data_IF_534225889514
#
_entry.id   IF_534225889514
#
_cell.length_a   1.000
_cell.length_b   1.000
_cell.length_c   1.000
_cell.angle_alpha   90.00
_cell.angle_beta   90.00
_cell.angle_gamma   90.00
#
_symmetry.space_group_name_H-M   'P 1'
#
loop_
_entity.id
_entity.type
_entity.pdbx_description
1 polymer ?
#
# COMPACT_ATOMS: atom_id res chain seq x y z
N UNK A 1 6.57 -19.51 -7.33
CA UNK A 1 5.49 -19.59 -6.95
C UNK A 1 4.76 -18.30 -7.65
N UNK A 2 3.19 -18.08 -8.03
CA UNK A 2 2.82 -16.87 -8.96
C UNK A 2 2.47 -16.37 -8.05
N UNK A 3 2.51 -16.28 -6.64
CA UNK A 3 1.82 -15.56 -5.49
C UNK A 3 2.36 -13.88 -5.58
N UNK A 4 2.89 -13.76 -6.93
CA UNK A 4 3.34 -11.97 -6.74
C UNK A 4 2.21 -11.89 -7.72
N UNK A 5 1.96 -10.22 -7.62
CA UNK A 5 0.88 -9.90 -8.46
C UNK A 5 1.63 -8.40 -8.82
N UNK A 6 0.69 -7.67 -9.36
CA UNK A 6 0.85 -6.05 -9.36
C UNK A 6 1.07 -5.49 -7.94
N UNK A 7 0.55 -5.55 -7.14
CA UNK A 7 0.61 -4.96 -5.99
C UNK A 7 2.21 -5.28 -5.41
N UNK A 8 2.88 -6.26 -5.30
CA UNK A 8 4.26 -6.84 -4.95
C UNK A 8 4.92 -5.84 -5.53
N UNK A 9 4.77 -6.03 -7.04
CA UNK A 9 5.97 -5.23 -8.09
C UNK A 9 5.81 -3.57 -7.90
N UNK A 10 4.50 -3.61 -7.55
CA UNK A 10 4.60 -1.78 -7.62
C UNK A 10 5.30 -1.46 -6.11
N UNK A 11 4.64 -2.29 -4.82
CA UNK A 11 5.80 -2.08 -3.48
C UNK A 11 7.37 -2.18 -3.63
N UNK A 12 8.12 -3.33 -4.45
CA UNK A 12 8.92 -3.35 -4.68
C UNK A 12 9.54 -2.07 -5.73
N UNK A 13 8.76 -1.58 -6.71
CA UNK A 13 9.38 -0.40 -7.76
C UNK A 13 9.26 0.89 -6.97
N UNK A 14 8.59 0.99 -5.98
CA UNK A 14 8.48 1.97 -5.09
C UNK A 14 10.15 2.44 -4.46
N UNK A 15 10.57 1.66 -3.80
CA UNK A 15 11.88 1.11 -3.62
C UNK A 15 13.03 1.24 -4.41
N UNK A 16 13.28 0.98 -5.76
CA UNK A 16 13.76 1.00 -6.18
C UNK A 16 14.05 2.28 -7.43
N UNK A 17 12.75 3.24 -6.94
CA UNK A 17 12.21 5.21 -7.34
C UNK A 17 12.80 5.39 -6.32
N UNK A 18 12.69 5.30 -5.08
CA UNK A 18 13.25 6.02 -3.86
C UNK A 18 12.35 7.14 -3.59
N UNK A 19 10.96 6.30 -3.57
CA UNK A 19 9.78 6.95 -3.64
C UNK A 19 8.81 6.68 -2.46
N UNK A 20 8.52 7.71 -1.53
CA UNK A 20 8.32 7.60 0.18
C UNK A 20 7.24 7.24 -0.05
N UNK A 21 5.69 7.11 -1.21
CA UNK A 21 4.47 6.81 -0.90
C UNK A 21 4.11 6.04 -2.29
N UNK A 22 3.40 4.72 -1.33
CA UNK A 22 2.44 4.37 -2.60
C UNK A 22 1.26 4.31 -2.47
N UNK A 23 0.71 4.27 -3.72
CA UNK A 23 -0.84 4.20 -3.44
C UNK A 23 -1.12 3.46 -4.56
N UNK A 24 -2.22 2.42 -3.91
CA UNK A 24 -2.93 1.45 -4.53
C UNK A 24 -4.59 1.77 -5.20
N UNK A 25 -4.80 1.76 -5.86
CA UNK A 25 -5.90 1.27 -6.21
C UNK A 25 -6.85 0.17 -6.43
N UNK A 26 -8.06 0.31 -5.68
CA UNK A 26 -8.95 -1.09 -5.52
C UNK A 26 -10.12 -1.09 -6.05
N UNK A 27 -10.97 -2.16 -6.92
CA UNK A 27 -12.03 -2.07 -6.92
C UNK A 27 -13.27 -2.30 -5.74
N UNK A 28 -12.75 -2.68 -4.58
CA UNK A 28 -13.50 -2.07 -3.50
C UNK A 28 -13.50 -0.91 -2.29
N UNK A 29 -14.17 -1.22 -1.64
CA UNK A 29 -13.34 0.13 0.00
C UNK A 29 -13.46 -0.56 1.21
N UNK A 30 -13.27 -2.15 0.77
CA UNK A 30 -13.48 -2.83 1.91
C UNK A 30 -11.85 -2.86 2.55
N UNK A 31 -11.47 -1.75 2.95
CA UNK A 31 -10.39 -1.79 3.97
C UNK A 31 -10.30 -0.21 5.11
N UNK A 32 -9.90 -0.33 5.84
CA UNK A 32 -9.70 0.75 7.18
C UNK A 32 -8.34 0.88 7.70
N UNK A 33 -8.56 2.20 7.59
CA UNK A 33 -6.65 3.12 8.36
C UNK A 33 -6.09 1.96 9.66
N UNK A 34 -6.98 1.39 10.27
CA UNK A 34 -6.59 0.68 11.31
C UNK A 34 -6.25 -0.82 10.98
N UNK A 35 -6.11 -1.00 9.50
CA UNK A 35 -5.91 -2.68 8.22
C UNK A 35 -4.47 -2.97 9.08
N UNK A 36 -4.01 -3.49 9.66
CA UNK A 36 -2.34 -4.43 9.58
C UNK A 36 -2.26 -4.70 7.51
N UNK A 37 -1.20 -4.47 6.86
CA UNK A 37 -0.98 -5.25 5.75
C UNK A 37 -1.34 -6.73 5.57
N UNK A 38 -0.88 -7.12 6.11
CA UNK A 38 -1.25 -8.75 6.78
C UNK A 38 -2.37 -9.03 6.54
N UNK A 39 -3.21 -8.18 7.36
CA UNK A 39 -4.82 -8.35 7.36
C UNK A 39 -5.34 -8.53 5.94
N UNK A 40 -4.91 -7.18 5.10
CA UNK A 40 -5.16 -7.19 3.90
C UNK A 40 -4.74 -7.87 2.94
N UNK A 41 -3.71 -8.88 3.24
CA UNK A 41 -3.50 -9.91 2.30
C UNK A 41 -3.92 -11.31 2.40
N UNK A 42 -4.22 -11.29 3.78
CA UNK A 42 -5.76 -12.57 4.24
C UNK A 42 -6.91 -12.20 3.81
N UNK A 43 -7.45 -11.02 3.41
CA UNK A 43 -8.65 -10.71 2.84
C UNK A 43 -8.29 -10.72 1.21
N UNK A 44 -7.65 -11.19 0.60
CA UNK A 44 -7.38 -10.59 -0.90
C UNK A 44 -7.59 -8.77 -0.97
N UNK A 45 -6.89 -8.18 -0.60
CA UNK A 45 -7.00 -6.83 -0.74
C UNK A 45 -5.74 -6.68 -1.40
N UNK A 46 -4.55 -7.31 -0.90
CA UNK A 46 -3.01 -7.17 -1.61
C UNK A 46 -2.55 -8.40 -1.61
N UNK A 47 -1.85 -9.00 -2.71
CA UNK A 47 -1.51 -10.35 -2.68
C UNK A 47 -0.26 -10.31 -1.66
N UNK A 48 -0.11 -11.76 -1.23
CA UNK A 48 0.50 -12.33 -0.62
C UNK A 48 2.06 -11.59 -0.16
N UNK A 49 2.60 -11.54 -1.10
CA UNK A 49 4.11 -10.91 -1.64
C UNK A 49 4.53 -9.70 -0.69
N UNK A 50 2.60 -8.75 -0.64
CA UNK A 50 3.15 -7.08 -0.38
C UNK A 50 3.98 -6.99 0.59
N UNK A 51 3.51 -7.30 1.62
CA UNK A 51 4.45 -7.34 2.69
C UNK A 51 5.88 -7.48 2.92
N UNK A 52 6.13 -8.61 1.90
CA UNK A 52 8.00 -8.78 1.70
C UNK A 52 8.46 -7.81 0.80
N UNK A 53 7.90 -7.00 0.26
CA UNK A 53 8.14 -6.13 -1.02
C UNK A 53 7.80 -4.54 -0.43
N UNK A 54 7.22 -4.48 0.22
CA UNK A 54 7.07 -2.49 0.79
C UNK A 54 8.43 -2.50 1.52
N UNK A 55 9.00 -1.56 1.32
CA UNK A 55 10.84 -1.09 1.76
C UNK A 55 9.93 -0.12 3.20
N UNK A 56 10.47 -0.51 4.10
CA UNK A 56 10.40 -0.10 5.58
C UNK A 56 10.28 1.31 5.12
N UNK A 57 9.28 2.72 5.88
CA UNK A 57 9.26 4.11 5.92
C UNK A 57 8.40 4.41 4.33
N UNK A 58 8.03 3.48 3.40
CA UNK A 58 7.23 3.99 2.85
C UNK A 58 5.69 4.01 3.42
N UNK A 59 5.23 5.71 3.04
CA UNK A 59 3.77 5.67 3.33
C UNK A 59 2.66 4.63 2.34
N UNK A 60 1.87 3.73 2.60
CA UNK A 60 1.34 3.23 2.05
C UNK A 60 -0.32 3.34 1.99
N UNK A 61 -0.83 4.51 0.83
CA UNK A 61 -2.67 4.28 0.49
C UNK A 61 -2.85 3.36 -0.08
N UNK A 62 -4.55 3.32 0.27
CA UNK A 62 -5.48 2.50 -0.40
C UNK A 62 -6.75 3.65 -0.69
N UNK A 63 -7.05 3.56 -2.40
CA UNK A 63 -8.18 4.36 -2.52
C UNK A 63 -9.16 2.60 -3.30
N UNK A 64 -10.18 2.96 -2.89
CA UNK A 64 -11.55 2.61 -3.75
C UNK A 64 -12.27 3.08 -4.63
N UNK A 65 -13.99 2.67 -5.36
CA UNK A 65 -14.52 3.75 -6.16
C UNK A 65 -14.82 4.44 -5.58
N UNK A 66 -14.84 4.77 -3.92
CA UNK A 66 -15.66 6.03 -3.70
C UNK A 66 -15.03 7.45 -3.50
N UNK A 67 -13.60 7.17 -3.74
CA UNK A 67 -12.01 8.01 -3.79
C UNK A 67 -12.16 8.44 -5.28
N UNK A 68 -12.18 7.89 -6.08
CA UNK A 68 -12.50 7.93 -7.82
C UNK A 68 -12.96 9.39 -8.18
N UNK A 69 -13.95 9.91 -7.44
CA UNK A 69 -14.63 10.84 -8.22
C UNK A 69 -13.93 12.14 -7.49
N UNK A 70 -13.42 12.46 -6.37
CA UNK A 70 -12.36 13.46 -6.35
C UNK A 70 -10.59 13.22 -6.75
N UNK A 71 -10.41 12.08 -6.89
CA UNK A 71 -8.95 11.41 -7.36
C UNK A 71 -8.04 12.80 -8.32
N UNK A 72 -8.51 13.13 -9.37
CA UNK A 72 -8.33 14.32 -10.16
C UNK A 72 -7.77 15.12 -9.55
N UNK A 73 -8.90 15.93 -8.63
CA UNK A 73 -8.20 17.04 -8.19
C UNK A 73 -6.98 17.65 -6.98
N UNK A 74 -7.08 15.84 -6.47
CA UNK A 74 -6.72 15.30 -5.44
C UNK A 74 -5.24 15.72 -5.99
N UNK A 75 -5.12 14.70 -6.76
CA UNK A 75 -3.79 14.30 -7.85
C UNK A 75 -3.29 16.00 -8.15
N UNK A 76 -4.18 16.91 -8.57
CA UNK A 76 -3.88 17.90 -9.32
C UNK A 76 -2.70 19.00 -8.45
N UNK A 77 -3.58 18.73 -7.00
CA UNK A 77 -2.92 19.67 -5.32
C UNK A 77 -1.87 18.68 -5.29
N UNK A 78 -1.55 18.18 -5.28
CA UNK A 78 -0.29 17.64 -4.96
C UNK A 78 -0.44 16.40 -3.57
N UNK A 79 -1.96 15.96 -3.63
CA UNK A 79 -2.49 15.14 -2.07
C UNK A 79 -3.01 13.78 -2.96
N UNK A 80 -3.53 12.88 -2.34
CA UNK A 80 -3.44 11.48 -2.39
C UNK A 80 -5.10 11.40 -2.20
N UNK A 81 -5.52 10.43 -3.16
CA UNK A 81 -7.10 10.11 -2.63
C UNK A 81 -6.54 8.52 -1.60
N UNK A 82 -7.66 8.30 -1.21
CA UNK A 82 -7.86 7.06 -0.12
C UNK A 82 -7.37 7.21 1.30
N UNK A 83 -7.38 6.58 1.59
CA UNK A 83 -6.52 6.54 3.16
C UNK A 83 -5.41 5.89 3.43
N UNK A 84 -4.80 6.68 4.12
CA UNK A 84 -3.04 5.98 4.90
C UNK A 84 -3.48 4.36 5.79
N UNK A 85 -2.98 3.23 5.46
CA UNK A 85 -2.59 2.49 6.15
C UNK A 85 -1.58 2.30 6.92
N UNK A 86 -1.78 1.71 8.37
CA UNK A 86 -0.94 1.99 9.17
C UNK A 86 -0.03 1.13 9.00
N UNK A 87 1.32 1.59 8.66
CA UNK A 87 2.42 0.71 8.75
C UNK A 87 3.11 -0.23 9.74
N UNK A 88 3.24 -1.51 9.74
CA UNK A 88 3.64 -2.61 10.39
C UNK A 88 4.63 -1.92 11.21
N UNK A 89 4.79 -1.83 12.95
CA UNK A 89 6.20 -1.22 13.49
C UNK A 89 7.00 -2.49 13.01
N UNK A 90 8.20 -2.32 11.94
CA UNK A 90 9.11 -3.81 12.32
C UNK A 90 10.02 -3.28 13.18
N UNK A 91 9.93 -4.04 14.40
CA UNK A 91 11.23 -4.00 15.72
C UNK A 91 12.13 -3.82 14.66
N UNK A 92 13.36 -2.88 14.64
CA UNK A 92 14.78 -3.46 14.29
C UNK A 92 15.56 -4.46 14.95
N UNK A 93 15.43 -5.44 13.52
CA UNK A 93 16.26 -6.45 13.98
C UNK A 93 17.97 -6.17 15.02
N UNK A 94 17.73 -6.75 16.32
CA UNK A 94 19.12 -6.50 16.79
C UNK A 94 20.40 -7.61 15.95
N UNK A 95 21.27 -6.81 15.50
CA UNK A 95 22.60 -7.54 14.69
C UNK A 95 23.04 -8.24 15.87
N UNK A 96 22.90 -9.54 15.71
CA UNK A 96 24.22 -10.27 16.43
C UNK A 96 25.15 -10.76 15.16
#
# INVERSE_FOLDING_TARGET
SWDITSDSLAAWLVGKLGANTLLLIKQTGAFFGSDTIDGLAVRGIVDAGFTAMLPDGVDFHLAGPKDAAEAGALLASGNLPGIRIAAPIRSARKAG
#
